data_IF_485571040637
#
_entry.id   IF_485571040637
#
_cell.length_a   1.000
_cell.length_b   1.000
_cell.length_c   1.000
_cell.angle_alpha   90.00
_cell.angle_beta   90.00
_cell.angle_gamma   90.00
#
_symmetry.space_group_name_H-M   'P 1'
#
loop_
_entity.id
_entity.type
_entity.pdbx_description
1 polymer ?
#
# COMPACT_ATOMS: atom_id res chain seq x y z
N UNK A 1 -0.23 -7.42 -32.10
CA UNK A 1 1.25 -7.84 -32.00
C UNK A 1 2.01 -6.47 -32.44
N UNK A 2 2.68 -5.27 -31.60
CA UNK A 2 3.31 -4.43 -31.58
C UNK A 2 4.51 -4.13 -32.27
N UNK A 3 4.71 -3.19 -32.77
CA UNK A 3 5.43 -2.88 -33.47
C UNK A 3 7.05 -3.32 -32.94
N UNK A 4 7.08 -2.85 -31.41
CA UNK A 4 8.20 -3.07 -30.76
C UNK A 4 8.80 -4.95 -30.73
N UNK A 5 8.13 -5.40 -30.80
CA UNK A 5 8.27 -6.82 -30.67
C UNK A 5 8.36 -7.62 -31.96
N UNK A 6 7.86 -7.33 -33.02
CA UNK A 6 8.40 -7.43 -34.17
C UNK A 6 10.00 -6.98 -34.49
N UNK A 7 10.63 -6.16 -33.80
CA UNK A 7 12.09 -5.71 -34.01
C UNK A 7 12.87 -6.45 -32.84
N UNK A 8 11.97 -7.18 -31.59
CA UNK A 8 12.94 -8.57 -31.16
C UNK A 8 12.90 -8.80 -31.51
N UNK A 9 12.18 -9.86 -32.34
CA UNK A 9 12.07 -11.14 -32.74
C UNK A 9 13.04 -11.19 -34.20
N UNK A 10 13.00 -10.24 -34.89
CA UNK A 10 13.98 -10.14 -35.72
C UNK A 10 15.41 -10.32 -35.33
N UNK A 11 15.75 -9.32 -34.08
CA UNK A 11 16.61 -9.81 -33.40
C UNK A 11 17.48 -11.08 -33.21
N UNK A 12 16.58 -11.64 -32.54
CA UNK A 12 17.07 -13.22 -31.98
C UNK A 12 17.22 -13.81 -33.16
N UNK A 13 16.18 -13.48 -33.93
CA UNK A 13 16.26 -14.50 -35.74
C UNK A 13 17.56 -14.59 -36.49
N UNK A 14 17.91 -13.06 -36.35
CA UNK A 14 19.32 -12.57 -36.80
C UNK A 14 20.50 -13.04 -36.03
N UNK A 15 20.43 -13.60 -34.42
CA UNK A 15 21.34 -14.06 -33.44
C UNK A 15 21.76 -15.74 -34.31
N UNK A 16 20.41 -16.19 -34.02
CA UNK A 16 20.42 -17.55 -34.72
C UNK A 16 21.08 -17.94 -36.09
N UNK A 17 21.03 -17.15 -37.03
CA UNK A 17 21.29 -17.10 -38.27
C UNK A 17 23.04 -16.92 -38.22
N UNK A 18 23.45 -16.22 -37.44
CA UNK A 18 24.80 -15.32 -37.16
C UNK A 18 25.91 -16.83 -36.72
N UNK A 19 25.27 -17.44 -36.09
CA UNK A 19 26.10 -18.52 -35.80
C UNK A 19 25.90 -19.87 -36.63
N UNK A 20 27.10 -20.18 -37.63
CA UNK A 20 27.07 -21.12 -38.45
C UNK A 20 27.17 -22.19 -38.18
N UNK A 21 26.38 -23.23 -37.42
CA UNK A 21 26.14 -24.54 -36.75
C UNK A 21 24.75 -25.01 -37.71
N UNK A 22 25.19 -25.19 -38.97
CA UNK A 22 24.13 -25.78 -39.93
C UNK A 22 23.75 -27.36 -39.53
N UNK A 23 24.24 -28.06 -38.40
CA UNK A 23 24.59 -29.61 -38.18
C UNK A 23 23.81 -29.17 -36.91
N UNK A 24 23.41 -28.22 -36.38
CA UNK A 24 22.94 -28.34 -34.73
C UNK A 24 21.56 -28.19 -34.46
N UNK A 25 20.93 -27.47 -35.95
CA UNK A 25 19.21 -27.72 -35.79
C UNK A 25 18.86 -28.99 -36.48
N UNK A 26 18.96 -29.74 -35.47
CA UNK A 26 17.79 -30.43 -35.33
C UNK A 26 16.49 -30.04 -35.18
N UNK A 27 15.90 -29.83 -35.77
CA UNK A 27 13.99 -29.79 -35.97
C UNK A 27 13.36 -29.30 -34.79
N UNK A 28 13.90 -27.86 -33.99
CA UNK A 28 12.87 -27.50 -33.68
C UNK A 28 11.85 -27.27 -34.68
N UNK A 29 10.39 -28.06 -34.45
CA UNK A 29 9.63 -28.57 -35.56
C UNK A 29 8.99 -26.77 -35.17
N UNK A 30 8.72 -26.58 -36.62
CA UNK A 30 7.93 -24.64 -36.90
C UNK A 30 6.43 -25.01 -35.75
N UNK A 31 5.80 -26.08 -35.63
CA UNK A 31 4.72 -26.41 -34.56
C UNK A 31 5.62 -26.21 -33.08
N UNK A 32 6.63 -25.97 -32.62
CA UNK A 32 7.00 -25.99 -31.26
C UNK A 32 7.56 -24.77 -31.34
N UNK A 33 7.81 -23.60 -32.31
CA UNK A 33 7.74 -22.17 -32.45
C UNK A 33 6.26 -21.70 -32.37
N UNK A 34 5.52 -22.31 -32.82
CA UNK A 34 3.75 -21.78 -32.79
C UNK A 34 3.53 -22.31 -31.58
N UNK A 35 4.01 -23.30 -30.68
CA UNK A 35 3.08 -23.46 -29.24
C UNK A 35 3.66 -22.67 -28.15
N UNK A 36 5.50 -22.59 -28.59
CA UNK A 36 5.81 -20.35 -27.54
C UNK A 36 5.39 -19.77 -27.99
N UNK A 37 5.08 -19.46 -29.02
CA UNK A 37 4.54 -18.11 -29.36
C UNK A 37 2.99 -17.82 -28.39
N UNK A 38 1.95 -18.95 -28.94
CA UNK A 38 0.71 -19.43 -28.42
C UNK A 38 0.59 -19.35 -26.70
N UNK A 39 1.59 -20.10 -26.36
CA UNK A 39 1.88 -19.91 -24.99
C UNK A 39 2.48 -18.22 -24.45
N UNK A 40 3.18 -18.15 -24.59
CA UNK A 40 3.28 -16.80 -24.42
C UNK A 40 2.13 -15.30 -24.57
N UNK A 41 1.57 -15.73 -25.94
CA UNK A 41 0.22 -14.87 -25.93
C UNK A 41 -0.63 -15.04 -24.94
N UNK A 42 -1.19 -16.71 -24.75
CA UNK A 42 -1.91 -16.57 -23.47
C UNK A 42 -1.43 -16.52 -21.88
N UNK A 43 -0.10 -16.23 -21.70
CA UNK A 43 0.32 -16.04 -20.51
C UNK A 43 -0.03 -14.17 -20.02
N UNK A 44 0.34 -13.56 -21.51
CA UNK A 44 0.05 -11.99 -21.58
C UNK A 44 -1.78 -11.81 -21.47
N UNK A 45 -2.18 -12.77 -22.22
CA UNK A 45 -4.13 -12.27 -22.18
C UNK A 45 -4.32 -12.78 -20.15
N UNK A 46 -3.62 -13.25 -19.78
CA UNK A 46 -4.25 -14.03 -18.54
C UNK A 46 -3.82 -12.99 -17.47
N UNK A 47 -2.61 -12.31 -17.64
CA UNK A 47 -1.98 -10.97 -16.76
C UNK A 47 -2.52 -9.35 -17.07
N UNK A 48 -2.63 -9.18 -18.23
CA UNK A 48 -4.24 -8.33 -18.36
C UNK A 48 -5.29 -8.51 -17.41
N UNK A 49 -5.97 -9.51 -17.95
CA UNK A 49 -7.25 -9.94 -16.74
C UNK A 49 -7.13 -9.80 -15.32
N UNK A 50 -5.63 -10.48 -15.14
CA UNK A 50 -5.73 -10.49 -13.69
C UNK A 50 -5.58 -8.76 -13.10
N UNK A 51 -4.90 -7.86 -13.86
CA UNK A 51 -4.94 -6.81 -13.58
C UNK A 51 -6.32 -5.83 -13.79
N UNK A 52 -6.88 -6.31 -14.68
CA UNK A 52 -8.19 -5.79 -14.53
C UNK A 52 -9.09 -6.01 -13.12
N UNK A 53 -9.11 -7.46 -13.13
CA UNK A 53 -9.68 -7.80 -12.33
C UNK A 53 -9.37 -6.98 -10.76
N UNK A 54 -8.04 -7.14 -10.42
CA UNK A 54 -7.66 -6.16 -9.30
C UNK A 54 -7.91 -4.96 -9.52
N UNK A 55 -7.86 -4.44 -10.46
CA UNK A 55 -8.79 -2.71 -10.99
C UNK A 55 -10.13 -3.09 -10.30
N UNK A 56 -10.77 -3.81 -10.93
CA UNK A 56 -12.28 -3.63 -10.72
C UNK A 56 -12.30 -4.08 -9.06
N UNK A 57 -12.08 -4.84 -8.39
CA UNK A 57 -11.91 -5.49 -7.05
C UNK A 57 -11.06 -3.81 -6.36
N UNK A 58 -10.53 -3.45 -6.93
CA UNK A 58 -9.88 -2.07 -5.91
C UNK A 58 -10.96 -0.79 -5.80
N UNK A 59 -11.39 -1.05 -7.08
CA UNK A 59 -13.11 -0.03 -6.94
C UNK A 59 -13.98 -0.84 -5.74
N UNK A 60 -14.27 -1.69 -6.54
CA UNK A 60 -15.72 -2.17 -5.46
C UNK A 60 -15.27 -2.13 -4.37
N UNK A 61 -13.87 -1.98 -3.92
CA UNK A 61 -13.28 -1.82 -2.14
C UNK A 61 -13.66 -0.87 -1.66
N UNK A 62 -13.12 0.24 -2.59
CA UNK A 62 -12.93 1.90 -3.10
C UNK A 62 -14.51 1.63 -2.35
N UNK A 63 -15.77 1.75 -2.71
CA UNK A 63 -17.00 1.96 -3.09
C UNK A 63 -17.78 1.18 -1.19
N UNK A 64 -16.77 0.54 -1.06
CA UNK A 64 -17.59 -0.45 0.54
C UNK A 64 -16.63 0.44 1.42
N UNK A 65 -15.95 1.44 1.60
CA UNK A 65 -14.95 1.50 2.71
C UNK A 65 -14.33 3.15 2.35
N UNK A 66 -15.65 3.95 3.20
CA UNK A 66 -15.28 5.41 2.16
C UNK A 66 -14.13 6.30 3.06
N UNK A 67 -12.93 6.03 2.01
CA UNK A 67 -11.90 7.18 2.41
C UNK A 67 -12.66 8.66 2.10
N UNK A 68 -12.09 9.49 3.02
CA UNK A 68 -12.38 10.63 2.52
C UNK A 68 -11.01 12.17 2.51
N UNK A 69 -11.43 12.48 1.46
CA UNK A 69 -10.38 13.22 1.15
C UNK A 69 -10.66 14.54 1.76
N UNK A 70 -9.10 15.32 2.81
CA UNK A 70 -9.68 16.53 3.47
C UNK A 70 -8.63 17.60 2.82
N UNK A 71 -8.36 18.85 1.97
CA UNK A 71 -10.27 18.83 1.61
C UNK A 71 -10.62 18.29 0.79
N UNK A 72 -11.37 18.16 0.72
CA UNK A 72 -12.78 17.34 -0.70
C UNK A 72 -12.39 17.83 -2.00
N UNK A 73 -12.56 19.07 -1.81
CA UNK A 73 -11.74 19.82 -3.63
C UNK A 73 -10.66 19.63 -4.11
N UNK A 74 -9.90 19.18 -3.34
CA UNK A 74 -8.46 18.95 -3.94
C UNK A 74 -8.22 16.61 -3.78
N UNK A 75 -9.38 16.65 -3.98
CA UNK A 75 -9.01 14.87 -4.04
C UNK A 75 -7.82 14.26 -4.77
N UNK A 76 -8.21 15.27 -6.33
CA UNK A 76 -7.24 14.39 -7.70
C UNK A 76 -5.62 14.80 -7.35
N UNK A 77 -5.78 16.16 -6.77
CA UNK A 77 -4.08 16.29 -6.30
C UNK A 77 -3.54 16.04 -5.28
N UNK A 78 -4.24 15.38 -4.46
CA UNK A 78 -3.79 14.81 -3.16
C UNK A 78 -3.30 13.29 -4.12
N UNK A 79 -4.23 12.62 -4.61
CA UNK A 79 -3.80 11.18 -5.28
C UNK A 79 -2.70 11.46 -6.05
N UNK A 80 -2.24 12.73 -7.34
CA UNK A 80 -1.59 12.68 -8.07
C UNK A 80 0.20 13.10 -7.66
N UNK A 81 0.03 13.49 -6.54
CA UNK A 81 0.99 13.37 -5.43
C UNK A 81 1.78 12.39 -4.95
N UNK A 82 3.61 12.49 -5.75
CA UNK A 82 4.30 11.50 -5.36
C UNK A 82 4.93 11.43 -3.92
N UNK A 83 4.89 10.16 -3.32
CA UNK A 83 5.34 9.80 -2.18
C UNK A 83 7.28 9.50 -2.27
N UNK A 84 7.54 10.38 -1.30
CA UNK A 84 9.06 9.96 -0.93
C UNK A 84 9.12 9.64 0.41
N UNK A 85 8.44 9.32 1.03
CA UNK A 85 9.05 8.62 2.21
C UNK A 85 7.73 8.42 2.84
N UNK A 86 7.29 7.67 4.03
CA UNK A 86 6.30 7.46 4.74
C UNK A 86 7.16 7.18 6.14
N UNK A 87 5.88 8.06 7.05
CA UNK A 87 6.56 8.20 8.62
C UNK A 87 5.56 7.89 9.46
N UNK A 88 5.58 6.76 10.12
CA UNK A 88 4.80 6.08 11.06
C UNK A 88 5.48 7.44 12.40
N UNK A 89 3.77 7.92 12.50
CA UNK A 89 3.53 9.41 13.52
C UNK A 89 2.74 9.56 14.73
N UNK A 90 3.26 9.28 15.97
CA UNK A 90 2.91 8.71 16.73
C UNK A 90 2.46 10.31 17.64
N UNK A 91 0.72 10.69 17.78
CA UNK A 91 0.40 11.92 18.45
C UNK A 91 0.46 11.48 19.88
N UNK A 92 0.60 12.90 20.58
CA UNK A 92 0.33 12.83 22.44
C UNK A 92 -1.28 11.82 22.87
N UNK A 93 -0.74 11.12 23.56
CA UNK A 93 -2.15 10.29 24.36
C UNK A 93 -3.48 10.99 24.73
N UNK A 94 -4.12 10.28 24.35
CA UNK A 94 -5.41 11.20 23.91
C UNK A 94 -7.01 9.96 24.35
N UNK A 95 -7.81 10.50 24.53
CA UNK A 95 -9.23 9.30 24.94
C UNK A 95 -9.46 9.28 23.66
N UNK A 96 -9.90 7.73 23.33
CA UNK A 96 -10.38 7.30 21.84
C UNK A 96 -11.62 7.57 21.74
N UNK A 97 -12.43 7.00 21.03
CA UNK A 97 -13.80 7.32 21.04
C UNK A 97 -14.74 5.95 21.51
N UNK A 98 -13.96 5.24 22.32
CA UNK A 98 -14.21 4.33 23.80
C UNK A 98 -14.24 4.78 24.83
N UNK A 99 -13.46 3.99 25.55
CA UNK A 99 -12.83 4.18 27.09
C UNK A 99 -11.27 3.83 26.83
N UNK A 100 -10.95 3.73 25.72
CA UNK A 100 -9.25 3.62 25.71
C UNK A 100 -8.46 4.98 26.10
N UNK A 101 -7.30 4.92 26.39
CA UNK A 101 -6.47 5.98 26.44
C UNK A 101 -4.77 5.16 26.01
N UNK A 102 -4.50 5.91 24.85
CA UNK A 102 -3.22 5.73 24.17
C UNK A 102 -2.62 6.84 23.42
N UNK A 103 -1.64 6.12 22.85
CA UNK A 103 -1.18 7.40 21.62
C UNK A 103 -2.10 6.91 19.84
N UNK A 104 -2.42 8.04 19.74
CA UNK A 104 -3.18 7.66 17.97
C UNK A 104 -1.93 7.71 16.77
N UNK A 105 -1.54 7.06 16.06
CA UNK A 105 -0.92 6.54 15.13
C UNK A 105 -1.21 6.81 13.94
N UNK A 106 -0.87 7.59 12.77
CA UNK A 106 -1.19 7.80 11.50
C UNK A 106 0.14 7.80 10.65
N UNK A 107 0.03 7.75 9.64
CA UNK A 107 1.07 7.36 8.72
C UNK A 107 0.75 8.95 7.86
N UNK A 108 2.17 9.12 8.03
CA UNK A 108 2.35 10.40 6.85
C UNK A 108 3.32 10.41 5.55
N UNK A 109 2.71 10.32 4.16
CA UNK A 109 3.13 10.72 3.13
C UNK A 109 4.26 11.82 2.97
N UNK A 110 5.52 12.00 2.83
CA UNK A 110 6.72 12.82 2.51
C UNK A 110 5.93 13.07 0.47
N UNK A 111 5.44 14.47 0.83
CA UNK A 111 5.34 14.61 -0.82
C UNK A 111 5.64 15.71 -1.38
N UNK A 112 7.33 16.10 -0.90
CA UNK A 112 7.92 17.29 -1.30
C UNK A 112 7.19 18.56 -0.75
N UNK A 113 8.32 19.65 -0.86
CA UNK A 113 7.82 21.04 -0.44
C UNK A 113 7.66 21.15 1.26
N UNK A 114 8.00 20.18 2.23
CA UNK A 114 7.41 20.38 3.11
C UNK A 114 6.71 19.90 3.65
N UNK A 115 5.32 19.50 2.59
CA UNK A 115 4.07 19.33 2.52
C UNK A 115 3.94 17.61 2.99
N UNK A 116 2.42 16.90 3.85
CA UNK A 116 2.13 15.90 4.30
C UNK A 116 0.96 15.64 3.17
N UNK A 117 0.97 13.95 3.07
CA UNK A 117 -0.49 13.94 3.32
C UNK A 117 -0.17 12.61 4.13
N UNK A 118 -1.00 13.07 4.87
CA UNK A 118 -1.28 12.08 6.03
C UNK A 118 -3.02 11.20 5.81
N UNK A 119 -2.26 10.16 6.22
CA UNK A 119 -3.43 8.64 6.18
C UNK A 119 -3.91 8.31 7.47
N UNK A 120 -4.80 8.82 8.03
CA UNK A 120 -5.36 8.49 9.72
C UNK A 120 -6.91 7.77 9.56
N UNK A 121 -6.52 6.66 9.98
CA UNK A 121 -7.60 5.76 10.11
C UNK A 121 -8.02 5.81 11.90
N UNK A 122 -9.84 6.01 11.67
CA UNK A 122 -10.34 6.28 13.20
C UNK A 122 -11.50 5.42 13.22
N UNK A 123 -12.31 5.03 14.13
CA UNK A 123 -13.04 4.38 14.56
C UNK A 123 -14.37 5.33 13.99
N UNK A 124 -15.63 4.46 13.22
CA UNK A 124 -16.76 5.15 13.15
C UNK A 124 -17.83 5.44 14.16
N UNK A 125 -18.26 5.86 14.63
CA UNK A 125 -19.32 5.34 16.09
C UNK A 125 -20.39 5.30 15.30
N UNK A 126 -20.76 5.65 13.95
CA UNK A 126 -21.59 5.32 13.07
C UNK A 126 -22.23 3.91 12.63
N UNK A 127 -21.01 3.21 12.89
CA UNK A 127 -21.08 1.77 12.08
C UNK A 127 -20.31 0.82 13.13
N UNK A 128 -21.47 0.38 13.69
CA UNK A 128 -20.64 -0.67 14.88
C UNK A 128 -20.40 -1.72 14.48
N UNK A 129 -19.66 -2.39 14.91
CA UNK A 129 -19.53 -4.31 14.37
C UNK A 129 -19.84 -5.33 15.81
N UNK A 130 -19.92 -6.42 15.21
CA UNK A 130 -20.82 -7.45 15.95
C UNK A 130 -19.62 -7.61 17.57
N UNK A 131 -18.44 -7.42 17.16
CA UNK A 131 -17.95 -7.93 18.67
C UNK A 131 -18.25 -6.35 19.73
N UNK A 132 -19.50 -5.43 19.90
CA UNK A 132 -19.01 -4.37 20.17
C UNK A 132 -17.54 -3.34 19.85
N UNK A 133 -17.23 -3.55 19.00
CA UNK A 133 -16.18 -2.60 18.16
C UNK A 133 -17.04 -1.71 16.97
N UNK A 134 -15.82 -0.53 16.49
CA UNK A 134 -16.35 0.30 15.35
C UNK A 134 -15.70 -0.18 14.04
N UNK A 135 -16.73 -0.13 12.95
CA UNK A 135 -15.05 0.00 11.95
C UNK A 135 -14.91 1.11 11.48
N UNK A 136 -13.54 1.02 10.71
CA UNK A 136 -12.66 1.82 10.44
C UNK A 136 -13.11 2.95 9.30
N UNK A 137 -12.80 4.01 9.76
CA UNK A 137 -12.76 5.33 8.37
C UNK A 137 -11.40 5.83 8.50
N UNK A 138 -11.77 5.99 7.19
CA UNK A 138 -10.24 6.23 6.33
C UNK A 138 -10.21 7.49 5.91
N UNK A 139 -9.24 9.06 6.68
CA UNK A 139 -9.36 10.28 6.22
C UNK A 139 -7.48 10.29 6.11
N UNK A 140 -7.63 10.62 4.54
CA UNK A 140 -6.89 11.07 3.50
C UNK A 140 -6.69 12.47 3.69
N UNK A 141 -5.72 13.30 4.98
CA UNK A 141 -5.63 14.90 4.75
C UNK A 141 -4.11 15.70 3.95
N UNK A 142 -4.32 15.80 2.87
CA UNK A 142 -3.21 16.93 2.83
C UNK A 142 -2.97 18.19 3.92
N UNK A 143 -1.80 18.34 3.95
CA UNK A 143 -1.07 19.03 5.33
C UNK A 143 0.29 19.62 4.53
N UNK A 144 -0.01 21.05 5.35
CA UNK A 144 0.72 21.89 4.67
C UNK A 144 2.92 22.33 5.44
N UNK A 145 2.74 20.89 6.57
CA UNK A 145 3.69 20.28 6.66
C UNK A 145 3.62 19.31 7.14
N UNK A 146 5.01 17.98 6.87
CA UNK A 146 5.33 16.78 7.43
C UNK A 146 4.38 15.99 8.17
N UNK A 147 5.54 16.62 9.50
CA UNK A 147 5.11 16.27 10.53
C UNK A 147 4.70 17.42 11.78
N UNK A 148 3.47 16.90 12.40
CA UNK A 148 3.17 18.07 13.18
C UNK A 148 4.29 18.23 14.74
N UNK A 149 4.18 19.38 14.90
CA UNK A 149 5.59 19.86 15.73
C UNK A 149 4.68 19.20 17.38
N UNK A 150 3.76 19.01 17.49
CA UNK A 150 2.75 17.99 18.22
C UNK A 150 3.50 16.39 17.89
N UNK A 151 4.08 15.89 17.46
CA UNK A 151 3.98 14.74 17.24
C UNK A 151 5.31 14.22 18.58
N UNK A 152 4.84 12.93 19.07
CA UNK A 152 5.51 12.17 20.12
C UNK A 152 6.81 12.01 19.70
N UNK A 153 6.69 11.50 18.74
CA UNK A 153 7.32 10.14 17.83
C UNK A 153 7.07 10.34 16.26
N UNK A 154 8.35 10.46 15.64
CA UNK A 154 7.98 9.74 14.00
C UNK A 154 9.30 8.89 13.53
N UNK A 155 8.52 7.89 13.29
CA UNK A 155 9.99 6.82 12.27
C UNK A 155 9.49 7.04 10.82
N UNK A 156 10.36 7.23 10.18
CA UNK A 156 10.90 7.15 8.63
C UNK A 156 10.89 6.01 8.23
N UNK A 157 10.41 5.80 7.19
CA UNK A 157 10.50 4.47 6.51
C UNK A 157 10.42 4.84 4.58
N UNK A 158 11.71 4.52 3.87
CA UNK A 158 11.69 4.91 2.92
C UNK A 158 11.18 3.99 1.85
N UNK A 159 10.81 4.25 1.14
CA UNK A 159 9.75 3.86 -0.14
C UNK A 159 10.72 3.29 -1.51
N UNK A 160 10.74 2.40 -1.94
CA UNK A 160 11.38 1.79 -3.11
C UNK A 160 11.18 2.41 -4.28
N UNK A 161 9.63 2.47 -4.80
CA UNK A 161 9.56 3.19 -5.76
C UNK A 161 8.29 4.59 -4.93
N UNK A 162 8.94 5.85 -6.23
CA UNK A 162 8.09 7.28 -5.62
C UNK A 162 6.57 7.00 -6.34
N UNK A 163 5.26 6.08 -5.86
CA UNK A 163 4.29 5.70 -6.11
C UNK A 163 3.14 7.03 -5.88
N UNK A 164 2.21 7.51 -6.97
CA UNK A 164 1.52 8.34 -6.25
C UNK A 164 0.86 8.16 -5.02
N UNK A 165 0.32 8.85 -3.94
CA UNK A 165 -1.00 8.88 -2.82
C UNK A 165 -1.53 7.80 -3.53
N UNK A 166 -2.40 7.75 -4.58
CA UNK A 166 -3.45 7.13 -4.49
C UNK A 166 -3.32 5.67 -4.95
N UNK A 167 -2.14 5.86 -5.58
CA UNK A 167 -1.91 3.91 -5.76
C UNK A 167 -1.81 3.73 -4.58
N UNK A 168 -1.06 4.05 -3.28
CA UNK A 168 -1.31 3.46 -2.15
C UNK A 168 -2.20 3.40 -1.59
N UNK A 169 -2.80 4.29 -1.23
CA UNK A 169 -4.54 4.34 -1.05
C UNK A 169 -5.13 2.92 -2.03
N UNK A 170 -5.42 3.19 -2.97
CA UNK A 170 -6.12 1.84 -4.13
C UNK A 170 -5.72 0.87 -3.41
N UNK A 171 -4.24 0.53 -3.17
CA UNK A 171 -3.32 -0.96 -2.76
C UNK A 171 -3.74 -1.25 -1.05
N UNK A 172 -3.68 -0.60 -0.27
CA UNK A 172 -4.32 -0.52 0.77
C UNK A 172 -5.97 -0.98 0.79
N UNK A 173 -6.53 -0.79 0.40
CA UNK A 173 -7.96 -0.91 -0.05
C UNK A 173 -7.73 -2.38 -0.83
N UNK A 174 -7.35 -2.55 -1.34
CA UNK A 174 -7.32 -3.83 -2.27
C UNK A 174 -7.13 -4.67 -1.54
N UNK A 175 -6.04 -4.77 -0.44
CA UNK A 175 -5.53 -5.48 0.42
C UNK A 175 -6.42 -5.69 1.69
N UNK A 176 -7.66 -4.80 1.63
CA UNK A 176 -8.46 -5.06 3.12
C UNK A 176 -8.10 -4.26 4.23
N UNK A 177 -7.33 -3.41 3.90
CA UNK A 177 -6.56 -2.52 5.26
C UNK A 177 -7.58 -1.62 5.55
N UNK A 178 -8.79 -1.67 4.61
CA UNK A 178 -9.44 -0.39 5.36
C UNK A 178 -10.73 -1.43 5.58
N UNK A 179 -10.88 -2.64 5.36
CA UNK A 179 -12.15 -3.08 6.30
C UNK A 179 -11.57 -3.64 7.47
N UNK A 180 -11.11 -2.78 8.40
CA UNK A 180 -10.55 -3.05 10.00
C UNK A 180 -11.83 -2.61 10.89
N UNK A 181 -11.76 -3.18 12.04
CA UNK A 181 -12.85 -3.12 13.43
C UNK A 181 -11.66 -2.85 14.28
N UNK A 182 -11.68 -1.76 14.92
CA UNK A 182 -11.00 -1.31 16.59
C UNK A 182 -12.05 -2.41 17.48
N UNK A 183 -11.19 -2.41 18.61
CA UNK A 183 -11.85 -3.11 19.81
C UNK A 183 -12.68 -1.79 20.38
N UNK A 184 -13.21 -2.47 21.21
CA UNK A 184 -14.96 -1.48 21.78
C UNK A 184 -14.05 -0.69 22.44
N UNK A 185 -13.21 -0.26 23.30
CA UNK A 185 -12.48 0.97 23.75
C UNK A 185 -11.87 1.35 22.39
N UNK A 186 -12.34 1.19 21.50
CA UNK A 186 -11.93 2.11 20.47
C UNK A 186 -10.23 2.36 19.87
N UNK A 187 -9.52 1.45 20.43
CA UNK A 187 -7.86 1.29 20.13
C UNK A 187 -7.48 0.16 19.14
N UNK A 188 -6.57 0.43 18.08
CA UNK A 188 -6.93 -0.74 16.87
C UNK A 188 -5.53 0.19 16.23
N UNK A 189 -5.56 1.87 16.35
CA UNK A 189 -4.35 2.22 15.15
C UNK A 189 -2.98 2.01 15.23
N UNK A 190 -2.56 1.34 16.33
CA UNK A 190 -0.96 0.57 16.64
C UNK A 190 -1.16 -0.49 15.35
N UNK A 191 -1.92 -1.43 15.65
CA UNK A 191 -2.41 -2.93 15.07
C UNK A 191 -2.58 -2.49 13.80
N UNK A 192 -3.00 -1.67 12.93
CA UNK A 192 -3.11 -1.28 11.72
C UNK A 192 -1.97 -0.75 11.09
N UNK A 193 -1.62 0.33 11.47
CA UNK A 193 -0.13 1.26 11.25
C UNK A 193 1.05 -0.24 11.25
N UNK A 194 0.99 -1.20 12.15
CA UNK A 194 2.20 -2.25 12.01
C UNK A 194 1.93 -3.25 10.61
N UNK A 195 0.34 -3.28 10.47
CA UNK A 195 0.33 -4.62 9.45
C UNK A 195 -0.05 -3.55 7.68
N UNK A 196 -0.05 -2.45 7.82
CA UNK A 196 -0.13 -1.34 6.45
C UNK A 196 1.07 -1.72 6.17
N UNK A 197 2.25 -1.19 7.24
CA UNK A 197 3.64 -0.90 6.74
C UNK A 197 4.36 -2.28 6.16
N UNK A 198 4.04 -3.43 7.54
CA UNK A 198 4.56 -4.70 7.07
C UNK A 198 4.40 -5.26 5.83
N UNK A 199 2.76 -5.43 5.35
CA UNK A 199 1.75 -4.93 3.79
C UNK A 199 2.80 -4.68 2.89
N UNK A 200 3.39 -3.62 2.55
CA UNK A 200 4.03 -2.55 2.10
C UNK A 200 5.40 -3.17 1.77
N UNK A 201 6.09 -3.55 3.03
CA UNK A 201 7.50 -4.40 2.62
C UNK A 201 7.64 -5.85 2.43
N UNK A 202 6.83 -6.48 2.53
CA UNK A 202 6.51 -7.54 2.02
C UNK A 202 6.46 -7.73 0.73
N UNK A 203 5.80 -7.00 0.14
CA UNK A 203 5.67 -6.88 -1.31
C UNK A 203 6.77 -5.63 -2.16
N UNK A 204 8.11 -5.09 -1.15
CA UNK A 204 8.92 -4.66 -1.67
C UNK A 204 8.69 -3.33 -1.75
N UNK A 205 7.59 -2.44 -1.54
CA UNK A 205 7.20 -1.20 -1.48
C UNK A 205 7.87 -0.27 -0.43
N UNK A 206 8.22 -0.93 0.34
CA UNK A 206 9.27 0.08 1.91
C UNK A 206 10.41 -1.00 2.30
N UNK A 207 11.39 -0.58 3.10
CA UNK A 207 12.53 -0.61 3.09
C UNK A 207 11.96 -1.73 4.83
N UNK A 208 12.31 -3.17 4.57
CA UNK A 208 12.23 -3.87 5.56
C UNK A 208 12.57 -3.50 6.71
N UNK A 209 13.80 -3.28 6.82
CA UNK A 209 14.43 -2.66 8.17
C UNK A 209 14.38 -1.60 8.65
N UNK A 210 13.75 -0.96 8.19
CA UNK A 210 12.83 0.68 8.51
C UNK A 210 11.78 0.47 9.12
N UNK A 211 10.86 -0.50 8.52
CA UNK A 211 9.89 -0.93 8.83
C UNK A 211 9.70 -1.74 9.72
N UNK A 212 10.61 -2.43 10.04
CA UNK A 212 10.95 -3.53 11.29
C UNK A 212 11.03 -2.29 12.78
N UNK A 213 11.77 -1.19 12.50
CA UNK A 213 12.28 0.04 13.20
C UNK A 213 11.02 0.33 13.72
N UNK A 214 10.38 0.85 12.80
CA UNK A 214 8.99 1.67 13.23
C UNK A 214 7.97 0.69 13.55
N UNK A 215 7.91 -0.63 13.42
CA UNK A 215 6.63 -1.24 14.60
C UNK A 215 7.56 -1.77 15.70
N UNK A 216 8.68 -1.55 15.82
CA UNK A 216 9.19 -2.15 17.66
C UNK A 216 9.14 -0.91 18.03
N UNK A 217 8.61 0.50 17.86
CA UNK A 217 8.19 1.72 18.16
C UNK A 217 6.65 1.64 18.40
N UNK A 218 5.77 1.22 17.86
CA UNK A 218 4.71 0.75 17.77
C UNK A 218 4.51 0.24 19.16
N UNK A 219 5.34 -0.73 19.73
CA UNK A 219 4.84 -1.48 21.04
C UNK A 219 5.09 -0.70 22.07
N UNK A 220 4.96 0.79 22.07
CA UNK A 220 5.10 1.18 23.36
C UNK A 220 3.93 2.76 23.46
N UNK A 221 4.43 2.50 24.40
CA UNK A 221 3.46 4.25 24.64
C UNK A 221 4.19 5.69 25.31
N UNK A 222 4.29 6.48 24.23
CA UNK A 222 5.26 7.53 24.12
C UNK A 222 4.53 9.10 24.91
N UNK A 223 5.65 9.70 25.49
CA UNK A 223 6.97 9.64 25.29
C UNK A 223 7.54 8.90 26.65
N UNK A 224 7.15 8.65 27.58
CA UNK A 224 7.45 7.50 28.30
C UNK A 224 8.05 6.34 28.41
N UNK A 225 7.66 5.87 26.82
CA UNK A 225 8.51 4.62 26.67
C UNK A 225 8.53 3.18 27.13
N UNK A 226 6.76 4.00 27.66
CA UNK A 226 6.49 2.31 28.36
C UNK A 226 5.84 1.17 27.21
N UNK A 227 6.37 0.08 27.97
CA UNK A 227 5.61 -0.91 26.89
C UNK A 227 4.58 -1.34 26.93
N UNK A 228 3.86 -1.62 25.85
CA UNK A 228 2.29 -1.68 25.49
C UNK A 228 1.96 -2.60 24.33
N UNK A 229 1.47 -3.37 24.67
CA UNK A 229 1.13 -4.87 23.40
C UNK A 229 0.40 -3.90 22.61
N UNK A 230 0.16 -3.88 21.03
CA UNK A 230 -0.91 -3.00 20.44
C UNK A 230 -2.30 -3.46 20.28
N UNK A 231 -3.35 -3.15 20.74
CA UNK A 231 -4.53 -3.74 20.80
C UNK A 231 -4.98 -3.94 19.79
N UNK A 232 -5.26 -5.28 19.35
CA UNK A 232 -5.65 -6.03 18.37
C UNK A 232 -7.29 -5.43 17.90
N UNK A 233 -7.56 -4.11 16.97
CA UNK A 233 -8.81 -5.02 16.10
C UNK A 233 -8.77 -5.98 15.42
N UNK A 234 -10.08 -6.51 14.65
CA UNK A 234 -9.77 -7.54 13.78
C UNK A 234 -10.20 -7.43 12.25
N UNK A 235 -9.65 -7.76 10.78
CA UNK A 235 -10.35 -7.65 9.80
C UNK A 235 -11.79 -8.05 9.20
N UNK A 236 -12.65 -7.55 8.50
CA UNK A 236 -13.34 -8.18 8.01
C UNK A 236 -13.77 -8.49 6.55
#
# INVERSE_FOLDING_TARGET
MSIKLRARLADVYRYFVSINCIDCIGFIDFIDFIDFISAISAQNSNLFAQIAAQQQAALAAAAANPVTYVPASKTNEIREKLVLKIYAVCHPIMTTSGTGKTNHWTLSFDVGNRQGVRVDIQPDPRQHAANGGNKAYVIVSLLDYLITNKAERADPVSVTYQRSVGWYVDYLASGGRFKYIFTPQGIGCRKWVTDTLKLLADVGEANKTEVDTATRALAYTWPDNRPAEPAAGTYF
#
